data_IF_566502311853
#
_entry.id   IF_566502311853
#
_cell.length_a   1.000
_cell.length_b   1.000
_cell.length_c   1.000
_cell.angle_alpha   90.00
_cell.angle_beta   90.00
_cell.angle_gamma   90.00
#
_symmetry.space_group_name_H-M   'P 1'
#
loop_
_entity.id
_entity.type
_entity.pdbx_description
1 polymer ?
#
# COMPACT_ATOMS: atom_id res chain seq x y z
N UNK A 1 10.23 5.85 10.08
CA UNK A 1 9.26 4.61 10.66
C UNK A 1 8.20 4.24 9.28
N UNK A 2 8.48 3.02 9.06
CA UNK A 2 7.64 2.72 7.81
C UNK A 2 6.13 3.05 7.54
N UNK A 3 6.02 3.64 6.26
CA UNK A 3 4.59 3.93 5.68
C UNK A 3 3.65 2.46 5.66
N UNK A 4 2.35 2.74 5.98
CA UNK A 4 1.08 1.68 5.44
C UNK A 4 0.15 2.10 4.85
N UNK A 5 -0.50 1.18 4.07
CA UNK A 5 -1.95 1.97 3.39
C UNK A 5 -2.68 0.57 2.41
N UNK A 6 -4.08 0.72 2.74
CA UNK A 6 -4.50 -0.70 2.43
C UNK A 6 -6.06 -0.47 2.07
N UNK A 7 -6.55 -1.47 1.13
CA UNK A 7 -8.03 -0.85 0.91
C UNK A 7 -8.18 -2.53 1.24
N UNK A 8 -9.92 -2.29 1.54
CA UNK A 8 -10.05 -3.74 2.77
C UNK A 8 -11.65 -3.92 1.70
N UNK A 9 -12.02 -4.83 0.71
CA UNK A 9 -13.36 -4.80 0.04
C UNK A 9 -14.57 -5.63 1.36
N UNK A 10 -15.42 -4.87 1.87
CA UNK A 10 -15.88 -5.35 3.10
C UNK A 10 -17.46 -5.70 2.52
N UNK A 11 -17.73 -5.91 0.79
CA UNK A 11 -18.99 -6.03 0.51
C UNK A 11 -18.27 -6.37 -1.15
N UNK A 12 -19.03 -6.36 -2.37
CA UNK A 12 -18.83 -6.63 -3.75
C UNK A 12 -17.35 -7.01 -3.99
N UNK A 13 -17.00 -7.85 -4.43
CA UNK A 13 -15.95 -7.70 -4.88
C UNK A 13 -15.69 -6.71 -6.24
N UNK A 14 -15.06 -5.77 -5.90
CA UNK A 14 -14.78 -4.51 -7.12
C UNK A 14 -13.14 -5.17 -7.04
N UNK A 15 -12.19 -5.14 -8.40
CA UNK A 15 -11.01 -5.37 -8.47
C UNK A 15 -9.93 -4.35 -7.67
N UNK A 16 -8.86 -4.36 -6.68
CA UNK A 16 -8.39 -3.61 -6.40
C UNK A 16 -7.95 -2.62 -6.94
N UNK A 17 -7.84 -1.28 -7.36
CA UNK A 17 -7.03 -0.90 -7.82
C UNK A 17 -5.44 -0.54 -7.03
N UNK A 18 -4.49 -0.90 -8.38
CA UNK A 18 -2.99 -0.85 -8.14
C UNK A 18 -2.44 0.46 -8.06
N UNK A 19 -2.93 1.12 -9.03
CA UNK A 19 -2.58 2.70 -9.11
C UNK A 19 -3.74 3.47 -7.83
N UNK A 20 -4.24 3.50 -7.18
CA UNK A 20 -5.28 3.81 -5.97
C UNK A 20 -3.80 3.32 -4.79
N UNK A 21 -3.68 1.87 -4.73
CA UNK A 21 -2.56 1.78 -3.65
C UNK A 21 -1.59 2.70 -3.89
N UNK A 22 -0.57 2.49 -4.73
CA UNK A 22 0.83 3.24 -5.08
C UNK A 22 0.54 4.76 -4.53
N UNK A 23 -0.79 5.54 -5.15
CA UNK A 23 -1.17 6.82 -4.42
C UNK A 23 -1.06 6.90 -3.22
N UNK A 24 -1.68 6.28 -2.63
CA UNK A 24 -1.90 6.00 -1.21
C UNK A 24 -0.54 6.04 -0.44
N UNK A 25 0.49 5.20 -0.75
CA UNK A 25 1.53 4.86 -0.30
C UNK A 25 2.58 6.07 -0.67
N UNK A 26 2.73 6.34 -1.95
CA UNK A 26 3.20 7.44 -2.30
C UNK A 26 3.74 8.91 -1.61
N UNK A 27 2.54 8.98 -0.87
CA UNK A 27 1.92 10.47 0.11
C UNK A 27 2.55 9.89 1.39
N UNK A 28 3.03 8.91 1.33
CA UNK A 28 3.94 8.33 2.79
C UNK A 28 5.09 8.27 2.76
N UNK A 29 5.78 8.42 1.73
CA UNK A 29 7.29 8.06 0.96
C UNK A 29 8.25 8.86 1.98
N UNK A 30 8.06 10.01 2.88
CA UNK A 30 8.92 10.23 3.90
C UNK A 30 8.97 9.72 5.17
N UNK A 31 7.80 8.94 5.01
CA UNK A 31 8.07 8.26 6.21
C UNK A 31 9.08 6.80 5.60
N UNK A 32 9.64 6.22 4.66
CA UNK A 32 9.75 4.64 4.37
C UNK A 32 10.73 5.33 2.62
N UNK A 33 11.82 6.20 2.40
CA UNK A 33 12.24 6.46 1.45
C UNK A 33 13.17 5.38 0.81
N UNK A 34 13.58 4.14 1.07
CA UNK A 34 14.30 3.10 0.92
C UNK A 34 13.88 2.42 -0.23
N UNK A 35 12.49 1.87 0.22
CA UNK A 35 11.63 1.11 -1.18
C UNK A 35 10.12 1.37 -0.95
N UNK A 36 9.07 0.74 -1.90
CA UNK A 36 7.70 0.60 -1.91
C UNK A 36 7.75 -0.74 -2.55
N UNK A 37 6.49 -1.07 -1.86
CA UNK A 37 5.68 -2.26 -2.10
C UNK A 37 4.41 -2.37 -1.88
N UNK A 38 3.85 -3.43 -3.24
CA UNK A 38 1.94 -3.91 -2.81
C UNK A 38 1.69 -4.80 -3.02
N UNK A 39 1.12 -5.55 -2.11
CA UNK A 39 0.04 -6.73 -2.34
C UNK A 39 -1.41 -7.02 -2.57
N UNK A 40 -1.47 -7.59 -3.56
CA UNK A 40 -3.18 -7.54 -4.46
C UNK A 40 -3.53 -8.97 -4.30
N UNK A 41 -4.73 -8.75 -3.79
CA UNK A 41 -5.68 -9.92 -3.54
C UNK A 41 -7.25 -9.34 -4.23
N UNK A 42 -7.95 -10.22 -4.08
CA UNK A 42 -9.48 -10.45 -4.85
C UNK A 42 -9.98 -9.32 -3.57
N UNK A 43 -9.65 -9.08 -2.32
CA UNK A 43 -10.74 -8.83 -1.40
C UNK A 43 -9.47 -7.35 -0.76
N UNK A 44 -8.60 -7.81 -0.56
CA UNK A 44 -7.64 -6.71 -0.18
C UNK A 44 -6.40 -6.31 -1.68
N UNK A 45 -6.10 -5.27 -0.76
CA UNK A 45 -5.03 -4.81 -1.49
C UNK A 45 -3.79 -3.61 -0.58
N UNK A 46 -3.04 -4.46 -0.17
CA UNK A 46 -1.79 -3.26 0.39
C UNK A 46 -0.36 -3.02 0.25
N UNK A 47 -0.14 -1.94 0.26
CA UNK A 47 1.14 -1.18 0.29
C UNK A 47 1.89 -0.63 1.39
N UNK A 48 3.10 -0.36 1.09
CA UNK A 48 3.89 0.13 2.15
C UNK A 48 4.96 0.29 1.72
N UNK A 49 5.99 1.37 2.19
CA UNK A 49 6.76 2.50 2.49
C UNK A 49 7.95 1.72 3.23
N UNK A 50 9.06 1.72 2.90
CA UNK A 50 9.96 1.04 4.11
C UNK A 50 10.97 1.89 4.36
N UNK A 51 11.36 2.33 5.32
CA UNK A 51 12.44 2.55 6.26
C UNK A 51 13.46 1.65 6.74
N UNK A 52 14.52 0.87 5.57
CA UNK A 52 15.38 0.18 5.96
C UNK A 52 16.38 0.25 6.91
N UNK A 53 16.30 -0.16 8.82
CA UNK A 53 17.02 0.48 9.74
C UNK A 53 17.47 -1.21 10.61
N UNK A 54 16.98 -2.49 9.87
CA UNK A 54 17.64 -3.53 10.08
C UNK A 54 17.66 -4.53 8.43
#
# INVERSE_FOLDING_TARGET
MCGIAGIVNLGHQRPISSDALSRMVSIQKHRGPDSTGAYLDDNIGLAHSRLSII
#
